data_IF_180481002771
#
_entry.id   IF_180481002771
#
_cell.length_a   1.000
_cell.length_b   1.000
_cell.length_c   1.000
_cell.angle_alpha   90.00
_cell.angle_beta   90.00
_cell.angle_gamma   90.00
#
_symmetry.space_group_name_H-M   'P 1'
#
loop_
_entity.id
_entity.type
_entity.pdbx_description
1 polymer ?
#
# COMPACT_ATOMS: atom_id res chain seq x y z
N UNK A 1 63.51 11.38 11.26
CA UNK A 1 62.56 9.92 11.62
C UNK A 1 61.57 10.38 11.26
N UNK A 2 61.02 9.14 10.51
CA UNK A 2 59.68 8.67 9.77
C UNK A 2 59.52 8.01 10.31
N UNK A 3 58.27 7.65 11.27
CA UNK A 3 57.44 6.64 11.76
C UNK A 3 56.30 6.73 10.16
N UNK A 4 55.51 6.23 10.04
CA UNK A 4 55.54 4.69 9.97
C UNK A 4 54.15 4.55 10.19
N UNK A 5 53.35 4.34 9.14
CA UNK A 5 51.87 4.41 9.08
C UNK A 5 51.82 2.54 8.52
N UNK A 6 51.43 1.59 9.11
CA UNK A 6 51.10 0.48 8.60
C UNK A 6 49.96 0.47 7.26
N UNK A 7 50.60 0.21 6.24
CA UNK A 7 49.16 -0.24 5.11
C UNK A 7 48.91 -1.92 5.40
N UNK A 8 48.19 -1.91 5.55
CA UNK A 8 47.45 -2.99 6.43
C UNK A 8 45.77 -2.46 5.44
N UNK A 9 45.33 -2.53 4.53
CA UNK A 9 44.12 -2.71 3.80
C UNK A 9 44.23 -4.10 2.68
N UNK A 10 44.10 -5.22 2.90
CA UNK A 10 43.45 -6.09 1.92
C UNK A 10 42.47 -5.53 1.23
N UNK A 11 43.15 -5.20 -0.10
CA UNK A 11 41.88 -5.16 -0.96
C UNK A 11 41.43 -6.32 -1.76
N UNK A 12 40.97 -7.61 -0.67
CA UNK A 12 40.77 -8.54 -1.52
C UNK A 12 39.25 -8.83 -0.43
N UNK A 13 38.80 -7.82 0.29
CA UNK A 13 37.82 -7.82 1.39
C UNK A 13 36.73 -7.72 0.92
N UNK A 14 35.94 -7.95 -0.05
CA UNK A 14 34.53 -8.10 -0.71
C UNK A 14 34.22 -6.86 0.43
N UNK A 15 33.45 -6.18 0.37
CA UNK A 15 32.58 -5.25 1.19
C UNK A 15 31.55 -6.47 1.62
N UNK A 16 31.27 -6.80 3.31
CA UNK A 16 29.97 -7.39 3.62
C UNK A 16 28.76 -6.50 2.98
N UNK A 17 28.51 -7.03 2.20
CA UNK A 17 26.93 -6.69 1.86
C UNK A 17 26.55 -7.75 2.25
N UNK A 18 25.91 -7.75 3.24
CA UNK A 18 24.61 -8.89 3.95
C UNK A 18 23.69 -8.89 2.72
N UNK A 19 23.30 -10.27 2.17
CA UNK A 19 22.15 -10.55 0.95
C UNK A 19 21.43 -10.33 2.05
N UNK A 20 20.39 -9.46 1.60
CA UNK A 20 19.15 -8.64 2.31
C UNK A 20 18.50 -9.67 2.37
N UNK A 21 17.66 -10.41 3.63
CA UNK A 21 16.91 -11.14 3.11
C UNK A 21 15.10 -10.88 2.07
N UNK A 22 15.39 -11.19 1.35
CA UNK A 22 13.57 -11.33 0.46
C UNK A 22 12.69 -11.55 0.95
N UNK A 23 12.29 -10.44 1.90
CA UNK A 23 10.93 -10.54 2.61
C UNK A 23 10.18 -10.39 2.16
N UNK A 24 10.04 -9.31 0.98
CA UNK A 24 8.65 -8.69 0.05
C UNK A 24 8.11 -10.01 -0.62
N UNK A 25 7.33 -10.28 -0.74
CA UNK A 25 6.42 -11.49 -1.84
C UNK A 25 5.97 -10.83 -3.01
N UNK A 26 5.44 -11.46 -3.60
CA UNK A 26 4.13 -11.29 -5.06
C UNK A 26 3.49 -12.00 -4.48
N UNK A 27 2.09 -11.38 -4.41
CA UNK A 27 0.93 -12.76 -3.58
C UNK A 27 0.44 -13.80 -4.99
N UNK A 28 0.60 -13.31 -6.31
CA UNK A 28 0.34 -14.09 -7.20
C UNK A 28 1.57 -15.51 -7.43
N UNK A 29 2.61 -15.18 -6.90
CA UNK A 29 3.61 -16.47 -6.55
C UNK A 29 3.93 -16.83 -5.32
N UNK A 30 2.91 -17.31 -4.50
CA UNK A 30 3.20 -17.37 -3.20
C UNK A 30 3.58 -19.26 -2.90
N UNK A 31 4.77 -18.86 -2.50
CA UNK A 31 4.52 -21.18 -2.14
C UNK A 31 3.40 -21.21 -1.40
N UNK A 32 2.97 -22.35 -1.58
CA UNK A 32 1.75 -22.88 -0.28
C UNK A 32 2.20 -22.69 0.83
N UNK A 33 2.98 -23.17 1.76
CA UNK A 33 3.72 -22.85 3.03
C UNK A 33 3.65 -21.05 3.23
N UNK A 34 4.46 -20.20 1.94
CA UNK A 34 3.68 -18.73 2.44
C UNK A 34 2.54 -18.53 2.44
N UNK A 35 1.13 -18.97 1.52
CA UNK A 35 0.48 -18.69 1.00
C UNK A 35 -0.48 -18.77 2.89
N UNK A 36 0.08 -20.40 3.24
CA UNK A 36 -0.55 -20.60 4.64
C UNK A 36 -0.09 -20.11 5.73
N UNK A 37 1.37 -19.23 5.70
CA UNK A 37 1.46 -18.35 7.06
C UNK A 37 1.12 -16.87 6.71
N UNK A 38 0.68 -16.40 5.95
CA UNK A 38 -0.18 -15.35 5.34
C UNK A 38 -1.72 -15.73 6.06
N UNK A 39 -1.91 -16.47 5.65
CA UNK A 39 -3.76 -16.79 5.92
C UNK A 39 -3.54 -17.18 7.19
N UNK A 40 -2.48 -18.06 7.96
CA UNK A 40 -2.72 -18.04 9.44
C UNK A 40 -2.36 -15.78 10.08
N UNK A 41 -1.73 -15.21 9.97
CA UNK A 41 -1.44 -13.83 10.02
C UNK A 41 -2.48 -13.30 9.64
N UNK A 42 -3.25 -13.24 9.05
CA UNK A 42 -4.77 -12.60 8.41
C UNK A 42 -5.78 -12.63 9.86
N UNK A 43 -5.90 -14.29 9.70
CA UNK A 43 -6.85 -14.99 10.96
C UNK A 43 -6.46 -14.03 12.50
N UNK A 44 -5.11 -14.22 12.55
CA UNK A 44 -5.04 -13.73 13.91
C UNK A 44 -5.30 -12.12 14.37
N UNK A 45 -4.88 -11.05 12.90
CA UNK A 45 -5.45 -10.35 12.69
C UNK A 45 -7.32 -10.12 12.66
N UNK A 46 -7.80 -10.95 12.99
CA UNK A 46 -9.56 -11.00 12.37
C UNK A 46 -9.82 -10.85 11.32
N UNK A 47 -8.98 -11.44 10.33
CA UNK A 47 -9.37 -10.66 8.94
C UNK A 47 -9.18 -9.82 8.48
N UNK A 48 -8.43 -8.74 9.55
CA UNK A 48 -7.71 -7.38 9.16
C UNK A 48 -6.66 -7.60 8.04
N UNK A 49 -6.11 -6.96 7.14
CA UNK A 49 -4.99 -6.30 5.89
C UNK A 49 -4.97 -4.78 5.67
N UNK A 50 -3.59 -4.59 6.17
CA UNK A 50 -3.51 -2.79 5.13
C UNK A 50 -3.40 -2.99 3.60
N UNK A 51 -3.70 -2.22 3.26
CA UNK A 51 -3.31 -2.03 1.60
C UNK A 51 -2.99 -0.55 1.77
N UNK A 52 -2.09 -0.80 0.85
CA UNK A 52 -1.66 0.85 0.16
C UNK A 52 -1.46 0.63 -1.34
N UNK A 53 -1.83 1.37 -1.96
CA UNK A 53 -2.12 1.65 -3.37
C UNK A 53 -1.16 2.65 -3.73
N UNK A 54 -0.14 2.04 -4.59
CA UNK A 54 0.79 2.54 -5.12
C UNK A 54 1.64 3.49 -4.34
N UNK A 55 2.17 3.45 -3.23
CA UNK A 55 2.58 4.18 -2.04
C UNK A 55 3.79 4.84 -2.38
N UNK A 56 4.54 4.91 -2.92
CA UNK A 56 5.64 5.53 -4.16
C UNK A 56 5.54 5.79 -5.45
N UNK A 57 4.49 5.92 -6.17
CA UNK A 57 3.91 6.34 -7.38
C UNK A 57 4.76 7.63 -7.84
N UNK A 58 5.28 8.47 -7.00
CA UNK A 58 5.27 9.47 -7.27
C UNK A 58 7.43 9.19 -7.24
N UNK A 59 7.48 8.34 -6.67
CA UNK A 59 8.72 8.35 -6.25
C UNK A 59 9.58 7.88 -7.50
N UNK A 60 8.98 6.32 -7.96
CA UNK A 60 9.30 5.24 -8.71
C UNK A 60 8.96 5.73 -10.72
N UNK A 61 7.49 6.61 -10.38
CA UNK A 61 7.21 6.60 -12.20
C UNK A 61 7.85 7.76 -13.03
N UNK A 62 8.57 8.54 -12.32
CA UNK A 62 9.41 9.78 -12.36
C UNK A 62 10.59 9.60 -12.47
N UNK A 63 11.77 8.83 -12.64
CA UNK A 63 13.10 8.70 -12.38
C UNK A 63 14.18 9.85 -13.15
N UNK A 64 13.53 10.63 -13.67
CA UNK A 64 13.97 12.14 -14.18
C UNK A 64 13.65 13.57 -12.66
N UNK A 65 12.80 13.03 -12.29
CA UNK A 65 12.89 13.90 -10.60
C UNK A 65 13.49 13.11 -9.75
N UNK A 66 13.65 11.60 -9.85
CA UNK A 66 14.72 10.93 -8.98
C UNK A 66 16.18 11.68 -8.66
N UNK A 67 16.66 12.33 -9.53
CA UNK A 67 17.86 12.86 -9.59
C UNK A 67 18.39 13.78 -8.48
N UNK A 68 17.34 14.37 -8.06
CA UNK A 68 17.02 15.52 -6.77
C UNK A 68 16.81 14.47 -5.82
N UNK A 69 17.97 14.82 -5.06
CA UNK A 69 17.88 14.11 -3.32
C UNK A 69 16.81 14.97 -2.43
N UNK A 70 16.53 16.10 -3.14
CA UNK A 70 14.71 16.76 -2.51
C UNK A 70 13.89 16.05 -2.91
N UNK A 71 13.22 15.76 -3.95
CA UNK A 71 12.05 14.89 -3.78
C UNK A 71 11.26 14.69 -2.81
N UNK A 72 11.78 13.68 -1.97
CA UNK A 72 11.36 13.37 -0.62
C UNK A 72 11.02 14.61 0.30
N UNK A 73 11.89 15.09 0.22
CA UNK A 73 11.74 16.51 1.06
C UNK A 73 10.71 17.47 0.24
N UNK A 74 10.32 17.45 -0.86
CA UNK A 74 9.48 18.18 -1.29
C UNK A 74 8.09 17.79 -1.40
N UNK A 75 7.69 16.97 -1.40
CA UNK A 75 6.59 16.28 -1.10
C UNK A 75 5.88 15.54 0.20
N UNK A 76 5.46 16.69 1.35
CA UNK A 76 5.10 16.37 1.96
C UNK A 76 4.13 14.76 2.49
N UNK A 77 3.34 14.34 1.26
CA UNK A 77 2.57 13.00 1.84
C UNK A 77 2.93 12.14 1.10
N UNK A 78 4.18 12.05 0.12
CA UNK A 78 5.57 10.94 0.29
C UNK A 78 6.04 10.69 1.45
N UNK A 79 6.41 11.52 2.42
CA UNK A 79 7.20 11.45 3.45
C UNK A 79 6.35 10.94 4.73
N UNK A 80 4.74 11.40 4.25
CA UNK A 80 4.14 10.61 5.53
C UNK A 80 3.98 9.28 5.12
N UNK A 81 3.66 8.57 3.95
CA UNK A 81 3.43 7.40 3.98
C UNK A 81 4.83 6.49 3.90
N UNK A 82 5.73 6.99 3.40
CA UNK A 82 7.52 6.38 3.96
C UNK A 82 7.52 5.71 5.49
N UNK A 83 7.09 7.06 6.25
CA UNK A 83 7.07 7.08 7.64
C UNK A 83 6.21 5.77 8.41
N UNK A 84 4.89 6.12 7.56
CA UNK A 84 3.96 4.83 8.12
C UNK A 84 4.20 3.51 7.74
N UNK A 85 4.62 3.28 6.23
CA UNK A 85 5.24 1.99 6.01
C UNK A 85 6.10 1.81 6.74
N UNK A 86 7.49 2.28 7.27
CA UNK A 86 7.89 2.08 7.84
C UNK A 86 7.88 1.70 9.43
N UNK A 87 7.39 2.61 9.69
CA UNK A 87 6.62 2.17 11.18
C UNK A 87 5.76 0.91 11.45
N UNK A 88 5.15 0.48 10.05
CA UNK A 88 4.71 -0.88 10.29
C UNK A 88 5.76 -2.18 10.24
N UNK A 89 6.73 -1.76 9.13
CA UNK A 89 7.52 -2.39 8.74
C UNK A 89 8.37 -2.66 9.70
N UNK A 90 8.93 -1.92 10.59
CA UNK A 90 9.61 -2.03 11.91
C UNK A 90 9.42 -2.44 13.00
N UNK A 91 8.01 -3.26 13.01
CA UNK A 91 7.76 -3.92 14.54
C UNK A 91 7.65 -5.56 14.11
N UNK A 92 7.87 -5.93 14.69
CA UNK A 92 7.39 -7.72 14.83
C UNK A 92 6.08 -8.17 13.83
N UNK A 93 6.21 -9.50 13.14
CA UNK A 93 5.00 -9.57 12.80
C UNK A 93 3.43 -9.77 13.23
N UNK A 94 3.61 -9.75 14.46
CA UNK A 94 2.80 -10.07 14.71
C UNK A 94 2.04 -8.79 15.72
N UNK A 95 2.30 -7.75 15.92
CA UNK A 95 1.98 -6.32 16.31
C UNK A 95 1.26 -5.58 15.34
N UNK A 96 1.35 -6.19 14.01
CA UNK A 96 0.46 -5.40 12.49
C UNK A 96 -0.04 -6.45 12.26
N UNK A 97 -1.39 -5.70 11.77
CA UNK A 97 -1.89 -6.81 10.38
C UNK A 97 -1.03 -6.51 9.28
N UNK A 98 -0.80 -7.60 8.21
CA UNK A 98 -0.41 -7.81 6.90
C UNK A 98 -0.22 -6.52 6.01
N UNK A 99 0.91 -6.22 5.19
CA UNK A 99 1.14 -5.54 4.30
C UNK A 99 0.65 -5.59 3.08
N UNK A 100 -0.38 -5.18 2.84
CA UNK A 100 -0.26 -5.57 0.98
C UNK A 100 0.00 -4.29 0.26
N UNK A 101 0.88 -4.11 -0.76
CA UNK A 101 1.00 -3.05 -1.61
C UNK A 101 0.69 -3.16 -3.00
N UNK A 102 -0.45 -2.86 -3.74
CA UNK A 102 -0.79 -2.64 -4.91
C UNK A 102 0.02 -1.93 -5.29
N UNK A 103 0.93 -2.12 -6.72
CA UNK A 103 2.07 -1.09 -6.97
C UNK A 103 2.06 -1.86 -8.65
N UNK A 104 2.53 -0.40 -9.20
CA UNK A 104 2.62 -0.91 -11.13
C UNK A 104 3.61 -2.18 -11.24
N UNK A 105 3.57 -2.81 -12.17
CA UNK A 105 4.47 -4.13 -12.38
C UNK A 105 5.80 -3.37 -12.60
N UNK A 106 5.83 -2.54 -13.05
CA UNK A 106 7.53 -1.40 -13.22
C UNK A 106 7.95 -1.10 -12.75
N UNK A 107 7.24 -0.70 -11.53
CA UNK A 107 7.91 0.07 -9.57
C UNK A 107 8.47 -1.29 -9.04
N UNK A 108 7.66 -2.58 -9.32
CA UNK A 108 7.56 -3.45 -8.53
C UNK A 108 8.69 -3.46 -7.62
N UNK A 109 10.25 -3.93 -8.79
CA UNK A 109 11.23 -3.97 -8.38
C UNK A 109 12.05 -2.92 -6.93
N UNK A 110 12.00 -1.81 -7.67
CA UNK A 110 12.35 -0.85 -7.09
C UNK A 110 11.80 -0.80 -5.14
N UNK A 111 10.42 -1.27 -5.43
CA UNK A 111 9.51 -0.96 -4.76
C UNK A 111 9.60 -2.22 -3.21
N UNK A 112 10.35 -3.33 -3.72
CA UNK A 112 10.63 -4.71 -3.22
C UNK A 112 12.03 -4.54 -2.56
N UNK A 113 12.52 -4.06 -3.17
CA UNK A 113 14.14 -3.50 -2.31
C UNK A 113 14.10 -2.45 -1.17
N UNK A 114 12.76 -1.29 -1.36
CA UNK A 114 12.94 -0.10 -0.32
C UNK A 114 12.12 -1.51 0.29
N UNK A 115 11.03 -2.13 0.77
CA UNK A 115 10.34 -2.51 1.57
C UNK A 115 11.30 -3.91 2.28
N UNK A 116 11.84 -4.24 1.50
CA UNK A 116 13.03 -5.45 2.15
C UNK A 116 14.01 -4.64 2.92
N UNK A 117 14.78 -3.74 2.70
CA UNK A 117 15.67 -2.62 3.54
C UNK A 117 14.89 -2.50 4.77
N UNK A 118 13.56 -1.80 4.32
CA UNK A 118 12.43 -1.33 5.87
C UNK A 118 12.66 -2.42 6.43
N UNK A 119 12.31 -3.44 6.78
CA UNK A 119 11.86 -5.08 7.10
C UNK A 119 12.80 -5.81 7.62
N UNK A 120 14.25 -5.91 7.27
CA UNK A 120 15.65 -6.63 7.41
C UNK A 120 15.81 -7.39 8.64
N UNK A 121 15.85 -5.89 10.11
CA UNK A 121 15.71 -6.53 11.50
C UNK A 121 14.65 -6.80 11.86
N UNK A 122 13.10 -6.70 11.51
CA UNK A 122 11.93 -6.80 12.35
C UNK A 122 11.59 -8.75 11.45
N UNK A 123 12.25 -9.16 10.31
CA UNK A 123 11.60 -10.21 9.36
C UNK A 123 9.54 -9.91 9.40
N UNK A 124 9.41 -8.43 9.22
CA UNK A 124 7.80 -8.04 8.68
C UNK A 124 7.77 -7.86 7.43
N UNK A 125 7.26 -9.26 6.75
CA UNK A 125 7.40 -9.32 5.65
C UNK A 125 5.82 -8.44 5.17
N UNK A 126 6.06 -8.17 3.49
CA UNK A 126 5.42 -7.33 2.69
C UNK A 126 4.90 -8.30 1.57
N UNK A 127 3.65 -7.76 0.95
CA UNK A 127 3.22 -8.94 0.03
C UNK A 127 2.33 -7.44 -1.32
N UNK A 128 3.41 -8.15 -2.23
CA UNK A 128 3.56 -6.97 -3.62
C UNK A 128 1.91 -7.48 -4.22
N UNK A 129 0.99 -6.83 -4.80
CA UNK A 129 0.09 -7.00 -6.03
C UNK A 129 0.42 -6.22 -7.51
N UNK A 130 1.07 -7.12 -8.27
CA UNK A 130 1.50 -6.32 -9.16
C UNK A 130 -0.16 -5.77 -9.97
N UNK A 131 -0.04 -4.43 -10.58
CA UNK A 131 -1.17 -3.35 -11.08
C UNK A 131 -0.72 -3.60 -12.56
N UNK A 132 -1.53 -2.77 -13.68
CA UNK A 132 -1.79 -2.08 -14.43
C UNK A 132 -0.87 -0.65 -14.80
N UNK A 133 -0.49 0.08 -15.61
CA UNK A 133 -0.14 1.40 -15.35
C UNK A 133 -0.57 2.20 -15.14
N UNK A 134 -0.52 3.43 -14.06
CA UNK A 134 -1.57 4.58 -14.12
C UNK A 134 -2.56 3.97 -13.43
N UNK A 135 -2.85 2.49 -13.02
CA UNK A 135 -4.17 2.33 -12.70
C UNK A 135 -3.94 1.09 -11.26
N UNK A 136 -5.16 1.07 -10.42
CA UNK A 136 -5.08 0.44 -9.46
C UNK A 136 -5.89 -0.94 -10.02
N UNK A 137 -5.87 -1.34 -10.99
CA UNK A 137 -6.21 -2.84 -11.73
C UNK A 137 -5.37 -3.75 -11.37
N UNK A 138 -5.25 -4.96 -10.63
CA UNK A 138 -4.58 -5.67 -10.85
C UNK A 138 -4.11 -6.38 -11.96
N UNK A 139 -2.83 -7.30 -12.03
CA UNK A 139 -2.31 -7.92 -12.92
C UNK A 139 -1.90 -8.74 -12.94
N UNK A 140 -2.66 -10.23 -13.73
CA UNK A 140 -2.84 -11.46 -13.17
C UNK A 140 -1.55 -12.24 -14.27
N UNK A 141 -1.09 -10.93 -14.90
CA UNK A 141 0.44 -12.13 -15.78
C UNK A 141 1.33 -11.57 -15.51
N UNK A 142 2.37 -12.64 -15.73
CA UNK A 142 3.64 -12.37 -15.27
C UNK A 142 4.37 -10.56 -16.16
N UNK A 143 5.62 -10.54 -15.56
CA UNK A 143 6.64 -9.30 -15.89
C UNK A 143 6.58 -9.32 -17.56
N UNK A 144 6.35 -8.30 -17.87
CA UNK A 144 6.50 -8.67 -19.50
C UNK A 144 5.55 -8.67 -20.44
N UNK A 145 4.63 -9.09 -20.18
CA UNK A 145 3.40 -9.77 -20.64
C UNK A 145 2.58 -8.95 -20.83
N UNK A 146 2.02 -8.70 -21.67
CA UNK A 146 0.55 -7.90 -22.00
C UNK A 146 -0.47 -8.43 -21.48
N UNK A 147 -1.04 -7.94 -20.03
CA UNK A 147 -2.53 -8.32 -19.61
C UNK A 147 -3.64 -8.11 -20.50
N UNK A 148 -4.52 -9.11 -21.12
CA UNK A 148 -5.91 -8.85 -21.76
C UNK A 148 -7.19 -9.01 -21.03
N UNK A 149 -6.91 -10.05 -19.73
CA UNK A 149 -7.72 -9.89 -18.70
C UNK A 149 -8.95 -8.83 -18.56
N UNK A 150 -10.33 -8.50 -18.61
CA UNK A 150 -11.03 -7.76 -18.46
C UNK A 150 -10.93 -7.13 -16.89
N UNK A 151 -11.15 -5.96 -16.96
CA UNK A 151 -10.27 -5.19 -15.23
C UNK A 151 -11.58 -5.84 -14.43
N UNK A 152 -12.66 -6.22 -14.72
CA UNK A 152 -13.36 -7.03 -13.41
C UNK A 152 -13.25 -8.43 -13.11
N UNK A 153 -12.75 -9.25 -14.35
CA UNK A 153 -12.15 -10.56 -13.95
C UNK A 153 -11.03 -10.37 -12.79
N UNK A 154 -10.40 -9.35 -13.32
CA UNK A 154 -8.94 -8.77 -12.41
C UNK A 154 -8.87 -8.66 -10.96
N UNK A 155 -9.95 -8.57 -11.12
CA UNK A 155 -10.31 -7.86 -9.46
C UNK A 155 -10.99 -8.80 -9.41
N UNK A 156 -12.12 -9.87 -9.44
CA UNK A 156 -12.65 -10.90 -9.02
C UNK A 156 -11.95 -11.76 -8.38
N UNK A 157 -10.84 -12.13 -9.31
CA UNK A 157 -9.85 -12.87 -8.99
C UNK A 157 -8.67 -12.65 -7.57
N UNK A 158 -8.26 -10.82 -7.79
CA UNK A 158 -7.73 -10.75 -6.40
C UNK A 158 -8.42 -11.24 -5.25
N UNK A 159 -9.91 -10.30 -5.26
CA UNK A 159 -11.06 -10.43 -3.91
C UNK A 159 -11.26 -12.45 -3.57
N UNK A 160 -11.22 -12.78 -4.47
CA UNK A 160 -11.59 -14.30 -4.74
C UNK A 160 -10.23 -14.99 -3.42
N UNK A 161 -9.40 -14.54 -4.19
CA UNK A 161 -7.76 -14.64 -3.31
C UNK A 161 -7.94 -14.33 -1.82
N UNK A 162 -8.05 -12.94 -1.98
CA UNK A 162 -8.00 -12.12 -0.78
C UNK A 162 -9.08 -13.09 0.67
N UNK A 163 -10.13 -13.30 0.01
CA UNK A 163 -11.21 -14.55 0.69
C UNK A 163 -10.72 -15.68 1.19
N UNK A 164 -10.17 -16.44 0.39
CA UNK A 164 -9.41 -17.45 0.71
C UNK A 164 -8.37 -17.44 1.59
N UNK A 165 -7.53 -16.51 1.52
CA UNK A 165 -7.05 -16.11 3.07
C UNK A 165 -7.46 -15.18 4.26
N UNK A 166 -8.83 -15.46 4.61
CA UNK A 166 -9.05 -15.28 5.51
C UNK A 166 -9.34 -13.96 5.49
N UNK A 167 -9.44 -12.60 4.63
CA UNK A 167 -9.63 -11.29 4.47
C UNK A 167 -11.25 -11.26 4.77
N UNK A 168 -11.38 -10.27 5.46
CA UNK A 168 -13.04 -9.87 5.63
C UNK A 168 -13.27 -8.36 6.07
N UNK A 169 -11.75 -7.52 6.51
CA UNK A 169 -11.70 -6.20 6.63
C UNK A 169 -10.17 -5.86 5.90
N UNK A 170 -10.24 -4.14 5.75
CA UNK A 170 -9.47 -3.82 5.01
C UNK A 170 -9.12 -2.43 5.48
N UNK A 171 -7.87 -1.84 5.88
CA UNK A 171 -7.31 -0.57 6.06
C UNK A 171 -6.48 0.08 4.56
N UNK A 172 -7.38 0.86 3.91
CA UNK A 172 -7.22 1.29 2.80
C UNK A 172 -6.42 2.69 2.60
N UNK A 173 -5.41 2.46 2.05
CA UNK A 173 -4.25 4.31 1.61
C UNK A 173 -3.73 3.93 0.85
N UNK A 174 -2.60 4.84 0.35
CA UNK A 174 -1.79 5.18 -0.43
C UNK A 174 -1.68 6.53 -1.01
N UNK A 175 -0.82 6.67 -2.36
CA UNK A 175 -0.64 8.32 -2.70
C UNK A 175 -1.78 8.90 -3.09
N UNK A 176 -2.75 8.42 -3.98
CA UNK A 176 -3.72 8.90 -4.93
C UNK A 176 -4.81 8.91 -4.10
N UNK A 177 -5.64 9.22 -2.93
CA UNK A 177 -6.36 9.46 -1.71
C UNK A 177 -7.28 10.47 -2.29
N UNK A 178 -8.38 10.50 -2.89
CA UNK A 178 -8.96 11.93 -2.59
C UNK A 178 -10.50 12.04 -2.12
N UNK A 179 -11.31 12.84 -1.65
CA UNK A 179 -11.91 12.50 -1.37
C UNK A 179 -12.92 13.25 -1.71
N UNK A 180 -14.20 13.25 -2.69
CA UNK A 180 -14.76 14.19 -3.71
C UNK A 180 -15.95 13.84 -3.06
N UNK A 181 -17.03 15.26 -3.56
CA UNK A 181 -18.47 15.33 -3.25
C UNK A 181 -19.81 14.01 -3.75
N UNK A 182 -20.16 13.32 -2.49
CA UNK A 182 -21.18 12.35 -3.10
C UNK A 182 -22.34 13.53 -4.19
N UNK A 183 -23.00 12.93 -4.96
CA UNK A 183 -23.87 13.31 -5.78
C UNK A 183 -23.47 13.53 -7.26
N UNK A 184 -22.12 13.42 -7.56
CA UNK A 184 -21.50 14.32 -8.32
C UNK A 184 -21.21 12.91 -9.51
N UNK A 185 -21.35 11.52 -9.30
CA UNK A 185 -21.51 10.59 -10.47
C UNK A 185 -22.34 9.34 -9.55
N UNK A 186 -23.65 9.28 -10.37
CA UNK A 186 -24.65 8.60 -9.99
C UNK A 186 -24.19 6.50 -9.44
N UNK A 187 -23.58 6.31 -10.41
CA UNK A 187 -22.83 5.22 -10.62
C UNK A 187 -21.85 4.79 -9.57
N UNK A 188 -20.83 5.35 -9.11
CA UNK A 188 -19.87 5.88 -7.96
C UNK A 188 -20.71 5.76 -7.05
N UNK A 189 -21.63 6.74 -6.24
CA UNK A 189 -22.72 7.25 -5.66
C UNK A 189 -23.38 5.65 -4.77
N UNK A 190 -23.59 5.01 -5.91
CA UNK A 190 -24.12 3.85 -5.46
C UNK A 190 -23.22 2.32 -5.12
N UNK A 191 -22.15 2.56 -5.38
CA UNK A 191 -21.05 1.86 -4.91
C UNK A 191 -20.56 1.88 -3.24
N UNK A 192 -20.66 3.41 -3.00
CA UNK A 192 -20.43 4.23 -1.79
C UNK A 192 -21.44 3.92 -1.06
N UNK A 193 -22.73 3.74 -1.73
CA UNK A 193 -24.18 3.71 -0.65
C UNK A 193 -23.47 3.33 1.16
N UNK A 194 -23.70 2.03 0.95
CA UNK A 194 -22.89 1.05 1.49
C UNK A 194 -21.72 1.27 2.81
N UNK A 195 -20.82 1.69 1.86
CA UNK A 195 -19.46 2.43 2.93
C UNK A 195 -20.14 3.63 3.37
N UNK A 196 -20.74 4.73 2.95
CA UNK A 196 -20.95 5.73 3.53
C UNK A 196 -21.89 5.73 5.10
N UNK A 197 -23.08 4.69 4.60
CA UNK A 197 -23.96 3.83 5.82
C UNK A 197 -22.89 3.24 7.05
N UNK A 198 -22.15 2.18 6.43
CA UNK A 198 -21.71 1.94 7.07
C UNK A 198 -20.21 2.69 8.12
N UNK A 199 -19.62 4.17 7.43
CA UNK A 199 -19.24 4.93 7.70
C UNK A 199 -20.13 5.87 9.55
N UNK A 200 -21.75 5.80 8.85
CA UNK A 200 -22.45 6.99 9.48
C UNK A 200 -22.56 5.95 10.63
N UNK A 201 -23.03 4.42 10.56
CA UNK A 201 -23.06 3.67 11.93
C UNK A 201 -22.08 3.62 12.60
N UNK A 202 -21.01 3.56 12.70
CA UNK A 202 -19.51 4.05 13.14
C UNK A 202 -19.51 5.13 13.84
N UNK A 203 -20.22 6.09 13.44
CA UNK A 203 -20.37 7.14 14.14
C UNK A 203 -19.70 8.42 13.51
N UNK A 204 -19.52 8.48 12.12
CA UNK A 204 -18.96 9.47 11.16
C UNK A 204 -19.82 10.71 11.08
N UNK A 205 -19.52 11.84 11.53
CA UNK A 205 -20.37 13.06 11.37
C UNK A 205 -20.52 13.37 9.81
N UNK A 206 -19.65 13.57 8.91
CA UNK A 206 -19.68 13.64 7.64
C UNK A 206 -19.73 12.76 7.01
N UNK A 207 -20.37 12.14 5.96
CA UNK A 207 -20.04 10.48 5.02
C UNK A 207 -20.62 11.21 3.87
N UNK A 208 -20.75 12.70 3.04
CA UNK A 208 -21.25 12.90 1.95
C UNK A 208 -20.02 12.99 1.23
N UNK A 209 -19.31 11.66 1.35
CA UNK A 209 -18.07 11.62 0.62
C UNK A 209 -18.17 10.69 -0.12
N UNK A 210 -17.30 10.50 -1.53
CA UNK A 210 -17.13 9.19 -2.05
C UNK A 210 -15.41 9.22 -2.32
N UNK A 211 -14.82 7.95 -1.48
CA UNK A 211 -13.56 8.07 -2.10
C UNK A 211 -13.14 7.83 -3.68
N UNK A 212 -11.98 8.86 -3.90
CA UNK A 212 -11.50 8.76 -5.48
C UNK A 212 -10.19 8.77 -5.42
N UNK A 213 -9.95 7.86 -7.31
CA UNK A 213 -8.75 8.06 -8.03
C UNK A 213 -8.52 6.52 -7.36
N UNK A 214 -7.10 6.09 -7.45
CA UNK A 214 -6.52 5.04 -7.49
C UNK A 214 -7.18 4.27 -6.10
N UNK A 215 -6.38 4.98 -5.18
CA UNK A 215 -7.36 3.97 -3.84
C UNK A 215 -9.02 3.86 -3.78
N UNK A 216 -9.42 5.08 -4.17
CA UNK A 216 -11.09 4.99 -3.90
C UNK A 216 -11.60 3.93 -5.08
N UNK A 217 -10.94 3.75 -5.93
CA UNK A 217 -11.01 2.96 -6.76
C UNK A 217 -11.01 1.35 -6.32
N UNK A 218 -9.82 1.37 -5.76
CA UNK A 218 -9.77 0.18 -4.78
C UNK A 218 -10.20 0.18 -3.35
N UNK A 219 -11.24 0.51 -3.04
CA UNK A 219 -12.09 0.75 -1.80
C UNK A 219 -13.55 0.22 -2.32
N UNK A 220 -13.78 0.89 -3.37
CA UNK A 220 -14.95 0.42 -3.90
C UNK A 220 -14.90 -0.97 -4.76
N UNK A 221 -14.63 -1.26 -5.41
CA UNK A 221 -13.91 -2.74 -5.34
C UNK A 221 -13.83 -4.23 -4.15
N UNK A 222 -13.69 -3.80 -3.04
CA UNK A 222 -13.31 -4.43 -2.03
C UNK A 222 -14.63 -4.43 -1.64
N UNK A 223 -15.42 -3.01 -1.40
CA UNK A 223 -16.76 -2.75 -0.78
C UNK A 223 -18.12 -3.47 -1.40
N UNK A 224 -17.68 -3.82 -3.21
CA UNK A 224 -18.67 -4.48 -4.18
C UNK A 224 -18.67 -5.57 -3.78
N UNK A 225 -17.28 -6.22 -3.21
CA UNK A 225 -17.48 -7.91 -2.41
C UNK A 225 -17.67 -8.05 -1.16
N UNK A 226 -18.37 -6.50 -0.30
CA UNK A 226 -18.35 -7.29 0.65
C UNK A 226 -17.98 -7.03 2.03
N UNK A 227 -16.32 -6.83 1.50
CA UNK A 227 -15.38 -6.47 2.17
C UNK A 227 -15.61 -5.37 3.18
N UNK A 228 -15.54 -5.02 4.43
CA UNK A 228 -15.31 -3.96 5.29
C UNK A 228 -14.24 -3.32 5.20
N UNK A 229 -14.16 -2.10 4.93
CA UNK A 229 -13.02 -1.10 4.50
C UNK A 229 -13.08 0.00 5.11
N UNK A 230 -12.23 0.58 5.51
CA UNK A 230 -11.38 1.87 6.78
C UNK A 230 -10.85 2.22 5.68
N UNK A 231 -10.70 3.78 5.31
CA UNK A 231 -9.67 5.03 4.78
C UNK A 231 -8.44 4.67 5.97
N UNK A 232 -7.21 4.22 5.58
CA UNK A 232 -6.06 4.05 6.74
C UNK A 232 -5.90 5.56 6.99
N UNK A 233 -6.03 6.04 8.24
CA UNK A 233 -6.33 7.21 8.57
C UNK A 233 -4.64 7.59 9.21
N UNK A 234 -3.79 6.62 8.44
CA UNK A 234 -2.06 6.64 8.88
C UNK A 234 -1.31 7.87 7.33
N UNK A 235 -2.73 7.49 6.08
CA UNK A 235 -2.44 7.85 4.87
C UNK A 235 -3.88 8.99 4.54
N UNK A 236 -4.64 9.45 5.21
CA UNK A 236 -5.57 9.97 5.08
C UNK A 236 -4.98 11.54 5.13
N UNK A 237 -4.87 12.66 4.10
CA UNK A 237 -4.64 14.36 3.79
C UNK A 237 -5.06 14.87 5.10
N UNK A 238 -5.38 14.15 6.29
CA UNK A 238 -5.86 14.93 7.44
C UNK A 238 -5.50 14.48 8.67
N UNK A 239 -5.01 13.39 8.87
CA UNK A 239 -4.34 12.37 9.87
C UNK A 239 -5.25 12.72 11.44
N UNK A 240 -5.55 11.63 11.25
CA UNK A 240 -5.69 10.51 12.99
C UNK A 240 -6.61 11.14 13.95
N UNK A 241 -7.39 12.57 14.39
CA UNK A 241 -7.54 13.01 14.90
C UNK A 241 -9.12 13.34 14.58
N UNK A 242 -9.48 13.38 13.38
CA UNK A 242 -10.66 13.97 12.86
C UNK A 242 -11.51 13.11 11.70
N UNK A 243 -11.00 12.27 11.58
CA UNK A 243 -12.07 11.11 10.24
C UNK A 243 -13.18 10.85 10.95
N UNK A 244 -13.87 10.35 12.37
CA UNK A 244 -14.87 10.25 13.04
C UNK A 244 -15.66 11.40 13.50
N UNK A 245 -14.87 12.73 13.06
CA UNK A 245 -15.80 14.15 13.08
C UNK A 245 -15.62 14.58 12.29
N UNK A 246 -14.95 14.68 11.10
CA UNK A 246 -14.88 15.70 10.22
C UNK A 246 -14.28 14.74 8.58
N UNK A 247 -14.74 13.77 8.24
CA UNK A 247 -14.61 13.11 7.25
C UNK A 247 -15.22 14.19 5.82
N UNK A 248 -14.36 15.03 6.18
CA UNK A 248 -15.56 16.72 5.18
C UNK A 248 -14.84 16.88 4.10
N UNK A 249 -15.48 17.45 2.64
CA UNK A 249 -14.49 17.90 1.85
C UNK A 249 -13.91 19.34 2.09
N UNK A 250 -12.67 19.08 1.22
CA UNK A 250 -11.52 20.12 1.60
C UNK A 250 -12.52 21.74 1.33
N UNK A 251 -12.40 22.27 2.62
CA UNK A 251 -12.97 23.49 2.59
C UNK A 251 -11.12 24.39 1.97
N UNK A 252 -10.94 24.60 0.96
CA UNK A 252 -9.97 25.33 0.64
C UNK A 252 -10.45 26.28 1.39
N UNK A 253 -9.57 26.98 2.04
CA UNK A 253 -9.39 28.00 2.82
C UNK A 253 -9.31 29.38 1.51
N UNK A 254 -10.62 29.69 1.16
CA UNK A 254 -10.86 30.91 0.50
C UNK A 254 -10.61 32.27 1.38
N UNK A 255 -9.07 32.35 1.54
CA UNK A 255 -8.11 33.84 1.48
C UNK A 255 -7.45 34.29 0.92
#
# INVERSE_FOLDING_TARGET
MKEGIPKDTNPDEEPFSPEIPRLTRNLWELAPEEAAELKARIHENQGLVRIFVHPFFELFRHPDRYESPRYHLENPRVREIETVIQRILEKEPERTPPLLVLEEQVNMQQTSGFLDFLSKESGNRSYLVPTRDASPCPKLTPRGKTDRTPAEEAWTKLIERLKELGMERALVGGMYLVLEKAGQDPEWDKVFENYREDRAAQGAQETDYNPARCVGWTIGQLTKAGIKVEVSNLTHPHSRTDMLKREGLDRQRSE
#
